data_IF_087958547204
#
_entry.id   IF_087958547204
#
_cell.length_a   1.000
_cell.length_b   1.000
_cell.length_c   1.000
_cell.angle_alpha   90.00
_cell.angle_beta   90.00
_cell.angle_gamma   90.00
#
_symmetry.space_group_name_H-M   'P 1'
#
loop_
_entity.id
_entity.type
_entity.pdbx_description
1 polymer ?
#
# COMPACT_ATOMS: atom_id res chain seq x y z
N UNK A 1 -7.93 55.13 5.38
CA UNK A 1 -6.61 54.45 5.40
C UNK A 1 -6.77 53.33 4.53
N UNK A 2 -5.81 53.73 3.44
CA UNK A 2 -4.68 53.23 3.02
C UNK A 2 -4.33 51.41 2.82
N UNK A 3 -4.55 51.19 0.96
CA UNK A 3 -4.12 50.31 0.37
C UNK A 3 -2.85 49.72 1.55
N UNK A 4 -3.36 48.09 1.82
CA UNK A 4 -1.83 47.16 1.35
C UNK A 4 -1.38 46.51 -0.13
N UNK A 5 -0.27 47.06 -0.27
CA UNK A 5 0.38 46.77 -1.50
C UNK A 5 1.12 44.97 -1.58
N UNK A 6 0.43 44.12 -2.59
CA UNK A 6 0.94 42.87 -2.58
C UNK A 6 2.02 43.30 -3.68
N UNK A 7 3.80 43.25 -2.33
CA UNK A 7 4.69 42.94 -3.37
C UNK A 7 5.99 42.11 -2.85
N UNK A 8 6.10 41.12 -3.67
CA UNK A 8 7.21 40.27 -3.23
C UNK A 8 7.95 39.57 -2.24
N UNK A 9 7.10 38.19 -2.02
CA UNK A 9 8.25 37.30 -1.13
C UNK A 9 9.05 36.73 -2.31
N UNK A 10 10.19 37.14 -2.33
CA UNK A 10 11.44 36.14 -3.11
C UNK A 10 12.18 35.33 -1.86
N UNK A 11 11.70 34.58 -1.24
CA UNK A 11 12.53 34.05 -0.15
C UNK A 11 13.39 32.81 -1.05
N UNK A 12 14.81 33.72 -1.48
CA UNK A 12 15.96 33.10 -1.66
C UNK A 12 16.25 31.96 -0.18
N UNK A 13 16.12 30.61 -0.50
CA UNK A 13 17.22 29.90 0.57
C UNK A 13 18.04 29.06 0.39
N UNK A 14 19.44 30.26 0.62
CA UNK A 14 20.48 29.61 0.72
C UNK A 14 20.53 29.42 2.01
N UNK A 15 20.52 28.30 2.29
CA UNK A 15 20.92 27.30 3.35
C UNK A 15 21.99 26.27 3.24
N UNK A 16 22.84 26.09 3.30
CA UNK A 16 24.14 25.34 3.67
C UNK A 16 23.73 24.18 2.99
N UNK A 17 24.19 24.19 1.67
CA UNK A 17 25.40 23.30 1.06
C UNK A 17 26.76 23.42 1.65
N UNK A 18 27.77 22.84 2.71
CA UNK A 18 28.15 22.83 3.24
C UNK A 18 29.13 21.73 4.19
N UNK A 19 29.10 20.39 3.79
CA UNK A 19 29.99 19.55 3.58
C UNK A 19 29.78 18.60 2.58
N UNK A 20 31.07 18.55 1.53
CA UNK A 20 31.32 17.54 0.64
C UNK A 20 32.08 18.03 -0.21
N UNK A 21 33.94 18.09 0.75
CA UNK A 21 35.05 18.12 -0.21
C UNK A 21 35.23 16.85 -0.79
N UNK A 22 34.97 17.10 -1.61
CA UNK A 22 35.38 15.71 -2.68
C UNK A 22 36.75 15.02 -2.59
N UNK A 23 37.03 14.20 -1.84
CA UNK A 23 38.55 13.64 -2.39
C UNK A 23 38.28 12.72 -3.38
N UNK A 24 38.31 12.66 -4.87
CA UNK A 24 39.12 11.31 -5.93
C UNK A 24 39.23 10.38 -5.25
N UNK A 25 38.15 9.35 -4.80
CA UNK A 25 39.07 7.81 -4.51
C UNK A 25 38.89 7.23 -6.21
N UNK A 26 39.99 7.03 -7.28
CA UNK A 26 39.57 6.40 -7.83
C UNK A 26 39.32 4.64 -7.51
N UNK A 27 38.20 4.48 -8.84
CA UNK A 27 37.81 3.15 -8.75
C UNK A 27 38.90 2.17 -9.72
N UNK A 28 39.62 1.35 -8.67
CA UNK A 28 40.21 0.44 -9.26
C UNK A 28 39.11 -1.08 -9.88
N UNK A 29 38.81 -1.27 -11.35
CA UNK A 29 37.91 -2.04 -11.31
C UNK A 29 38.58 -3.46 -11.47
N UNK A 30 37.80 -4.57 -10.49
CA UNK A 30 38.21 -5.88 -10.41
C UNK A 30 37.68 -6.90 -11.25
N UNK A 31 38.52 -7.07 -12.36
CA UNK A 31 38.29 -8.14 -13.24
C UNK A 31 37.53 -9.39 -12.87
N UNK A 32 37.15 -9.82 -14.03
CA UNK A 32 36.00 -11.07 -14.32
C UNK A 32 37.23 -11.93 -14.55
N UNK A 33 37.28 -13.12 -13.60
CA UNK A 33 37.93 -14.04 -14.54
C UNK A 33 37.21 -15.56 -13.84
N UNK A 34 36.95 -15.95 -14.89
CA UNK A 34 36.28 -17.23 -15.26
C UNK A 34 37.25 -18.29 -15.59
N UNK A 35 36.97 -19.44 -14.63
CA UNK A 35 37.80 -20.17 -14.94
C UNK A 35 37.30 -21.41 -16.05
N UNK A 36 38.10 -21.61 -17.16
CA UNK A 36 37.61 -22.23 -18.30
C UNK A 36 37.57 -24.36 -17.90
N UNK A 37 36.72 -24.79 -18.21
CA UNK A 37 36.94 -26.26 -18.17
C UNK A 37 37.90 -26.88 -19.22
N UNK A 38 38.24 -28.13 -18.64
CA UNK A 38 38.75 -29.16 -19.48
C UNK A 38 38.57 -31.14 -19.06
N UNK A 39 37.94 -31.63 -19.34
CA UNK A 39 37.39 -32.82 -19.45
C UNK A 39 38.62 -33.86 -19.29
N UNK A 40 38.09 -35.34 -18.83
CA UNK A 40 37.96 -36.64 -19.22
C UNK A 40 37.62 -37.70 -18.32
N UNK A 41 37.29 -38.25 -18.78
CA UNK A 41 36.51 -39.44 -18.07
C UNK A 41 36.74 -40.87 -17.95
N UNK A 42 36.09 -41.70 -17.70
CA UNK A 42 35.11 -42.34 -17.02
C UNK A 42 35.97 -43.78 -16.86
N UNK A 43 34.82 -44.17 -14.87
CA UNK A 43 34.51 -46.00 -15.03
C UNK A 43 34.00 -46.67 -13.42
N UNK A 44 32.98 -46.99 -13.39
CA UNK A 44 32.82 -47.96 -14.14
C UNK A 44 31.71 -48.73 -12.93
N UNK A 45 30.40 -49.35 -13.60
CA UNK A 45 29.51 -50.27 -13.10
C UNK A 45 28.57 -50.50 -11.52
N UNK A 46 27.59 -51.09 -11.59
CA UNK A 46 26.28 -51.86 -10.83
C UNK A 46 25.74 -50.72 -9.99
N UNK A 47 24.23 -50.99 -10.09
CA UNK A 47 23.21 -51.80 -10.29
C UNK A 47 22.75 -52.44 -9.07
N UNK A 48 21.30 -52.57 -8.51
CA UNK A 48 19.52 -52.62 -9.00
C UNK A 48 18.57 -52.39 -7.85
N UNK A 49 17.83 -52.47 -8.27
CA UNK A 49 16.76 -52.90 -7.76
C UNK A 49 15.97 -52.19 -6.63
N UNK A 50 14.54 -52.65 -5.86
CA UNK A 50 13.55 -52.65 -6.49
C UNK A 50 12.01 -51.55 -6.22
N UNK A 51 11.11 -51.85 -7.27
CA UNK A 51 9.66 -51.41 -6.85
C UNK A 51 9.15 -52.38 -5.83
N UNK A 52 8.27 -51.89 -4.74
CA UNK A 52 7.08 -52.54 -5.34
C UNK A 52 6.00 -51.56 -5.57
N UNK A 53 5.20 -52.09 -6.57
CA UNK A 53 3.35 -51.76 -6.96
C UNK A 53 2.80 -52.31 -6.14
N UNK A 54 1.47 -51.32 -6.08
CA UNK A 54 0.79 -52.74 -5.47
C UNK A 54 -0.99 -51.94 -6.12
N UNK A 55 -1.96 -51.88 -6.63
CA UNK A 55 -2.54 -52.04 -7.61
C UNK A 55 -4.29 -52.34 -6.71
N UNK A 56 -4.77 -51.07 -7.34
CA UNK A 56 -6.66 -51.24 -7.43
C UNK A 56 -7.51 -51.15 -6.31
N UNK A 57 -8.03 -50.15 -6.51
CA UNK A 57 -9.57 -50.33 -6.85
C UNK A 57 -10.41 -49.28 -7.14
N UNK A 58 -11.19 -49.51 -8.50
CA UNK A 58 -12.46 -48.16 -8.93
C UNK A 58 -13.57 -48.71 -8.24
N UNK A 59 -14.51 -47.40 -8.67
CA UNK A 59 -15.71 -47.42 -8.22
C UNK A 59 -16.30 -46.20 -8.38
N UNK A 60 -16.91 -45.20 -8.60
CA UNK A 60 -18.11 -45.74 -10.36
C UNK A 60 -18.44 -44.27 -10.64
N UNK A 61 -18.94 -44.08 -11.59
CA UNK A 61 -19.98 -43.26 -12.40
C UNK A 61 -21.10 -43.41 -12.11
N UNK A 62 -21.87 -42.65 -11.88
CA UNK A 62 -23.85 -42.18 -12.74
C UNK A 62 -23.59 -40.76 -13.86
N UNK A 63 -23.55 -40.95 -14.91
CA UNK A 63 -24.43 -41.25 -15.48
C UNK A 63 -25.56 -39.66 -15.51
N UNK A 64 -25.31 -38.83 -17.36
CA UNK A 64 -25.76 -38.40 -17.89
C UNK A 64 -27.72 -38.55 -17.91
N UNK A 65 -28.45 -37.69 -17.44
CA UNK A 65 -29.88 -36.91 -18.44
C UNK A 65 -29.55 -35.71 -19.19
N UNK A 66 -30.09 -35.51 -20.40
CA UNK A 66 -30.24 -34.53 -21.14
C UNK A 66 -31.53 -33.88 -21.10
N UNK A 67 -31.58 -32.37 -21.27
CA UNK A 67 -32.21 -32.02 -22.58
C UNK A 67 -33.64 -31.51 -22.18
N UNK A 68 -34.33 -30.25 -21.79
CA UNK A 68 -35.64 -29.86 -22.27
C UNK A 68 -35.00 -28.11 -22.80
N UNK A 69 -35.11 -28.16 -23.75
CA UNK A 69 -36.23 -27.57 -24.81
C UNK A 69 -36.37 -25.60 -24.56
N UNK A 70 -35.79 -25.17 -25.47
CA UNK A 70 -36.67 -23.76 -25.55
C UNK A 70 -38.19 -23.74 -26.34
N UNK A 71 -38.27 -22.64 -26.54
CA UNK A 71 -39.52 -22.51 -27.84
C UNK A 71 -39.08 -20.71 -27.74
N UNK A 72 -38.77 -20.56 -29.36
CA UNK A 72 -39.02 -19.40 -30.44
C UNK A 72 -40.30 -19.19 -30.27
N UNK A 73 -40.83 -18.06 -30.53
CA UNK A 73 -40.79 -16.79 -32.10
C UNK A 73 -41.03 -15.90 -32.20
N UNK A 74 -40.97 -14.99 -33.09
CA UNK A 74 -41.60 -14.13 -33.98
C UNK A 74 -42.16 -12.99 -32.84
N UNK A 75 -41.96 -11.67 -33.68
CA UNK A 75 -41.54 -10.61 -34.93
C UNK A 75 -41.75 -9.21 -34.60
N UNK A 76 -40.50 -8.50 -35.07
CA UNK A 76 -40.93 -8.15 -36.19
C UNK A 76 -41.74 -6.89 -36.73
N UNK A 77 -41.04 -5.62 -36.41
CA UNK A 77 -41.46 -4.68 -37.63
C UNK A 77 -41.15 -3.23 -36.98
N UNK A 78 -39.82 -2.68 -37.66
CA UNK A 78 -39.95 -2.06 -38.98
C UNK A 78 -40.79 -0.44 -39.58
N UNK A 79 -40.26 0.43 -38.78
CA UNK A 79 -40.83 1.48 -39.77
C UNK A 79 -39.78 2.93 -39.05
N UNK A 80 -38.79 3.49 -40.11
CA UNK A 80 -38.28 4.94 -40.13
C UNK A 80 -38.84 5.66 -40.56
N UNK A 81 -38.61 7.27 -40.68
CA UNK A 81 -39.34 8.34 -39.65
C UNK A 81 -39.83 9.34 -41.17
N UNK A 82 -40.28 10.38 -40.78
CA UNK A 82 -40.45 11.84 -41.23
C UNK A 82 -41.34 12.99 -40.80
N UNK A 83 -40.50 13.95 -41.10
CA UNK A 83 -40.51 15.48 -40.46
C UNK A 83 -41.42 16.58 -40.41
N UNK A 84 -41.61 17.81 -39.80
CA UNK A 84 -41.95 18.86 -40.64
C UNK A 84 -43.80 19.60 -40.59
N UNK A 85 -43.73 20.12 -39.63
CA UNK A 85 -44.40 22.15 -40.04
C UNK A 85 -46.30 21.92 -39.89
N UNK A 86 -46.25 22.52 -39.06
CA UNK A 86 -46.59 24.26 -38.79
C UNK A 86 -48.10 24.18 -39.10
N UNK A 87 -48.53 25.38 -38.59
CA UNK A 87 -48.60 26.78 -37.81
C UNK A 87 -50.16 26.92 -37.27
N UNK A 88 -50.26 28.40 -36.25
CA UNK A 88 -51.29 28.86 -36.09
C UNK A 88 -51.86 28.76 -35.23
N UNK A 89 -52.85 29.67 -34.11
CA UNK A 89 -52.43 30.51 -33.13
C UNK A 89 -53.32 30.61 -31.99
N UNK A 90 -52.70 31.94 -31.31
CA UNK A 90 -53.31 32.65 -30.18
C UNK A 90 -54.39 32.12 -29.25
N UNK A 91 -53.74 32.07 -27.96
CA UNK A 91 -54.05 32.89 -26.78
C UNK A 91 -53.65 33.18 -26.14
N UNK A 92 -53.74 34.59 -25.31
CA UNK A 92 -52.66 34.85 -24.14
C UNK A 92 -52.46 34.78 -22.75
N UNK A 93 -51.32 34.24 -22.48
CA UNK A 93 -51.48 34.12 -21.10
C UNK A 93 -50.57 34.65 -19.96
N UNK A 94 -50.12 35.25 -19.34
CA UNK A 94 -49.04 36.10 -18.67
C UNK A 94 -48.08 35.31 -18.61
N UNK A 95 -46.94 35.70 -19.13
CA UNK A 95 -45.31 35.43 -19.23
C UNK A 95 -44.62 35.03 -17.26
N UNK A 96 -45.21 34.36 -16.61
CA UNK A 96 -44.76 34.04 -15.33
C UNK A 96 -42.77 35.09 -15.40
N UNK A 97 -42.80 35.76 -14.43
CA UNK A 97 -41.63 36.47 -14.53
C UNK A 97 -40.24 35.78 -14.28
N UNK A 98 -39.12 35.40 -15.52
CA UNK A 98 -38.38 34.73 -14.99
C UNK A 98 -37.46 34.80 -13.98
N UNK A 99 -37.22 33.74 -13.35
CA UNK A 99 -36.53 33.96 -12.12
C UNK A 99 -35.15 34.32 -12.74
N UNK A 100 -34.14 35.03 -12.08
CA UNK A 100 -32.45 35.03 -12.58
C UNK A 100 -32.16 34.04 -12.70
N UNK A 101 -31.52 33.39 -14.11
CA UNK A 101 -31.50 32.04 -13.58
C UNK A 101 -30.39 32.47 -13.08
N UNK A 102 -29.48 31.99 -11.71
CA UNK A 102 -28.95 32.28 -11.30
C UNK A 102 -27.41 31.87 -12.01
N UNK A 103 -26.29 32.92 -12.21
CA UNK A 103 -25.30 32.47 -13.43
C UNK A 103 -24.54 31.11 -12.78
N UNK A 104 -24.48 30.16 -13.51
CA UNK A 104 -24.55 28.93 -12.93
C UNK A 104 -23.18 28.57 -13.09
N UNK A 105 -22.13 28.87 -11.64
CA UNK A 105 -20.89 28.94 -11.05
C UNK A 105 -20.23 27.64 -11.94
N UNK A 106 -19.46 27.86 -12.57
CA UNK A 106 -18.39 27.12 -13.46
C UNK A 106 -17.63 25.82 -12.46
N UNK A 107 -17.42 25.03 -12.83
CA UNK A 107 -16.59 23.75 -12.51
C UNK A 107 -15.70 24.34 -11.45
N UNK A 108 -15.61 23.61 -10.06
CA UNK A 108 -14.79 24.30 -9.46
C UNK A 108 -13.37 23.41 -9.36
N UNK A 109 -12.53 23.86 -9.01
CA UNK A 109 -11.31 23.12 -9.92
C UNK A 109 -9.95 23.58 -8.54
N UNK A 110 -9.21 22.44 -7.88
CA UNK A 110 -8.46 22.28 -6.87
C UNK A 110 -7.59 21.56 -7.24
N UNK A 111 -6.31 21.96 -7.07
CA UNK A 111 -4.99 21.51 -7.02
C UNK A 111 -4.22 20.56 -5.65
N UNK A 112 -4.09 19.79 -5.73
CA UNK A 112 -3.14 19.43 -4.20
C UNK A 112 -2.32 18.49 -3.80
N UNK A 113 -1.68 17.62 -3.46
CA UNK A 113 0.07 17.20 -3.70
C UNK A 113 0.67 17.14 -2.18
N UNK A 114 1.76 16.66 -2.65
CA UNK A 114 2.76 16.56 -1.70
C UNK A 114 4.07 16.38 -2.25
N UNK A 115 5.25 16.50 -1.64
CA UNK A 115 6.38 16.50 -2.30
C UNK A 115 7.35 16.43 -0.85
N UNK A 116 8.35 14.79 -0.78
CA UNK A 116 8.50 14.73 -0.24
C UNK A 116 10.11 14.62 -0.12
N UNK A 117 10.96 14.65 0.81
CA UNK A 117 12.76 14.15 0.14
C UNK A 117 13.32 13.77 1.74
N UNK A 118 14.01 12.68 1.56
CA UNK A 118 14.55 12.28 2.64
C UNK A 118 16.36 12.01 2.51
N UNK A 119 16.53 11.97 3.48
CA UNK A 119 18.00 11.74 3.30
C UNK A 119 18.24 10.36 4.55
N UNK A 120 18.83 9.38 4.61
CA UNK A 120 19.43 8.56 5.60
C UNK A 120 20.74 8.13 4.98
N UNK A 121 21.68 7.25 6.53
CA UNK A 121 22.35 7.18 6.51
C UNK A 121 22.84 6.28 7.55
N UNK A 122 23.33 4.74 7.02
CA UNK A 122 23.48 3.99 7.52
C UNK A 122 25.11 3.52 7.85
N UNK A 123 25.65 3.73 9.42
CA UNK A 123 26.92 3.85 9.19
C UNK A 123 27.14 2.30 9.81
N UNK A 124 28.40 1.40 9.15
CA UNK A 124 29.01 0.43 10.02
C UNK A 124 29.77 0.51 10.64
N UNK A 125 29.91 0.20 12.17
CA UNK A 125 31.20 0.73 12.99
C UNK A 125 32.89 -0.34 13.07
N UNK A 126 32.51 -1.28 12.41
CA UNK A 126 34.29 -1.59 12.63
C UNK A 126 34.73 -1.53 10.63
N UNK A 127 34.14 -1.71 9.84
CA UNK A 127 34.42 -0.73 8.45
C UNK A 127 34.33 0.63 8.20
N UNK A 128 34.14 0.86 8.82
CA UNK A 128 34.09 2.67 8.42
C UNK A 128 33.32 3.05 7.35
N UNK A 129 32.35 1.96 6.89
CA UNK A 129 31.52 2.26 6.22
C UNK A 129 30.24 3.25 6.03
N UNK A 130 29.75 4.20 5.09
CA UNK A 130 28.39 4.60 5.71
C UNK A 130 28.03 4.57 4.25
N UNK A 131 26.54 4.43 4.45
CA UNK A 131 25.62 3.93 3.09
C UNK A 131 24.79 5.24 3.30
N UNK A 132 24.88 5.97 1.78
CA UNK A 132 23.73 7.18 1.88
C UNK A 132 22.65 6.63 1.38
N UNK A 133 21.28 6.78 1.54
CA UNK A 133 20.39 6.62 0.52
C UNK A 133 19.55 8.03 0.55
N UNK A 134 19.01 8.66 -0.83
CA UNK A 134 17.74 9.47 -0.42
C UNK A 134 16.15 8.74 -1.17
N UNK A 135 15.09 9.51 -0.88
CA UNK A 135 13.87 9.05 -1.25
C UNK A 135 13.48 9.92 -1.60
N UNK A 136 12.82 10.01 -2.78
CA UNK A 136 11.79 11.62 -2.93
C UNK A 136 10.53 11.02 -3.56
N UNK A 137 9.22 11.67 -3.15
CA UNK A 137 8.17 11.53 -3.46
C UNK A 137 7.55 12.84 -3.77
N UNK A 138 6.63 13.33 -5.09
CA UNK A 138 5.95 13.86 -5.77
C UNK A 138 4.24 13.64 -6.18
N UNK A 139 3.89 14.19 -5.30
CA UNK A 139 1.92 13.52 -5.77
C UNK A 139 1.52 15.02 -5.84
N UNK A 140 0.66 15.14 -7.53
CA UNK A 140 -0.18 16.17 -8.07
C UNK A 140 -1.64 15.43 -8.57
N UNK A 141 -2.46 16.11 -7.57
CA UNK A 141 -3.78 15.82 -7.93
C UNK A 141 -4.95 16.44 -8.07
N UNK A 142 -5.34 16.48 -9.27
CA UNK A 142 -6.31 17.26 -9.36
C UNK A 142 -7.85 16.77 -9.69
N UNK A 143 -8.83 17.83 -8.81
CA UNK A 143 -10.09 17.80 -8.71
C UNK A 143 -10.90 18.75 -9.39
N UNK A 144 -12.24 18.39 -10.14
CA UNK A 144 -13.01 19.10 -10.39
C UNK A 144 -14.06 18.73 -10.30
N UNK A 145 -15.01 19.58 -9.36
CA UNK A 145 -16.36 19.63 -9.15
C UNK A 145 -16.99 20.11 -10.15
N UNK A 146 -18.16 19.10 -10.97
CA UNK A 146 -18.76 19.83 -11.91
C UNK A 146 -19.57 20.69 -11.12
N UNK A 147 -20.61 20.08 -10.23
CA UNK A 147 -21.51 20.44 -9.49
C UNK A 147 -21.75 19.86 -7.98
N UNK A 148 -22.96 20.02 -7.15
CA UNK A 148 -22.85 19.27 -5.96
C UNK A 148 -22.73 17.84 -6.18
N UNK A 149 -23.07 16.96 -7.27
CA UNK A 149 -23.67 15.51 -7.32
C UNK A 149 -22.22 14.98 -8.01
N UNK A 150 -21.51 15.76 -9.02
CA UNK A 150 -20.57 15.36 -9.60
C UNK A 150 -19.09 15.85 -9.54
N UNK A 151 -18.10 14.79 -9.59
CA UNK A 151 -16.68 15.42 -9.77
C UNK A 151 -15.71 14.12 -10.36
N UNK A 152 -14.65 15.19 -10.84
CA UNK A 152 -13.72 14.03 -11.24
C UNK A 152 -11.87 14.30 -11.00
N UNK A 153 -11.70 13.03 -10.79
CA UNK A 153 -10.23 13.42 -10.12
C UNK A 153 -8.82 12.54 -11.42
N UNK A 154 -7.92 13.21 -11.57
CA UNK A 154 -6.87 12.63 -11.87
C UNK A 154 -5.73 13.07 -10.64
N UNK A 155 -4.63 12.19 -10.88
CA UNK A 155 -3.55 11.78 -9.88
C UNK A 155 -2.30 11.72 -10.99
N UNK A 156 -1.22 12.48 -10.42
CA UNK A 156 -0.08 12.08 -10.94
C UNK A 156 1.17 11.65 -9.90
N UNK A 157 1.80 10.83 -10.09
CA UNK A 157 2.76 10.45 -9.15
C UNK A 157 4.35 10.51 -9.36
N UNK A 158 5.42 10.91 -8.60
CA UNK A 158 6.94 10.50 -9.08
C UNK A 158 7.33 10.04 -7.63
N UNK A 159 7.42 8.96 -7.94
CA UNK A 159 8.30 7.98 -6.23
C UNK A 159 9.39 7.13 -6.60
N UNK A 160 9.92 7.16 -5.88
CA UNK A 160 11.28 6.45 -6.35
C UNK A 160 12.34 6.17 -5.10
N UNK A 161 12.98 5.60 -4.62
CA UNK A 161 14.12 5.33 -3.47
C UNK A 161 15.37 6.04 -4.36
N UNK A 162 15.14 7.04 -4.64
CA UNK A 162 16.41 7.51 -5.63
C UNK A 162 15.95 9.64 -5.35
N UNK A 163 16.98 10.35 -5.89
CA UNK A 163 16.41 12.03 -6.00
C UNK A 163 15.98 11.99 -7.06
N UNK A 164 15.64 11.40 -8.14
CA UNK A 164 14.97 11.47 -9.97
C UNK A 164 14.38 10.52 -9.96
N UNK A 165 12.93 10.62 -9.21
CA UNK A 165 11.59 9.67 -9.48
C UNK A 165 11.27 10.26 -10.49
N UNK A 166 10.76 9.09 -11.34
CA UNK A 166 10.26 9.23 -12.55
C UNK A 166 8.33 9.45 -12.52
N UNK A 167 7.84 10.31 -13.31
CA UNK A 167 6.47 10.75 -13.17
C UNK A 167 5.81 9.68 -13.73
N UNK A 168 4.75 9.04 -13.10
CA UNK A 168 4.18 7.63 -13.49
C UNK A 168 2.49 8.98 -13.58
N UNK A 169 1.83 8.17 -13.39
CA UNK A 169 0.14 8.11 -14.21
C UNK A 169 -0.41 7.52 -12.30
N UNK A 170 -1.14 8.09 -11.71
CA UNK A 170 -1.62 7.97 -10.32
C UNK A 170 -3.00 7.75 -10.64
N UNK A 171 -3.66 7.11 -11.71
CA UNK A 171 -5.53 6.91 -11.98
C UNK A 171 -5.99 8.12 -12.05
N UNK A 172 -7.32 7.61 -12.56
CA UNK A 172 -8.40 8.94 -12.76
C UNK A 172 -9.43 8.10 -12.43
N UNK A 173 -10.59 9.19 -12.33
CA UNK A 173 -12.42 8.30 -11.69
C UNK A 173 -12.66 9.73 -12.04
N UNK A 174 -14.22 9.33 -12.84
CA UNK A 174 -15.35 10.12 -12.53
C UNK A 174 -16.23 9.58 -11.35
N UNK A 175 -16.79 10.19 -10.26
CA UNK A 175 -17.71 10.09 -9.20
C UNK A 175 -19.00 11.01 -9.28
N UNK A 176 -20.03 10.16 -9.31
CA UNK A 176 -21.36 10.69 -8.74
C UNK A 176 -21.73 10.51 -7.52
N UNK A 177 -21.92 11.55 -6.04
CA UNK A 177 -21.82 11.07 -4.97
C UNK A 177 -23.62 12.24 -4.49
N UNK A 178 -24.34 11.16 -4.05
CA UNK A 178 -25.10 12.26 -2.72
C UNK A 178 -25.31 11.87 -1.25
N UNK A 179 -26.22 12.14 -0.61
CA UNK A 179 -26.42 11.84 0.54
C UNK A 179 -26.43 10.05 1.40
N UNK A 180 -27.05 9.29 -0.11
CA UNK A 180 -26.97 7.99 0.27
C UNK A 180 -26.42 6.85 -0.38
N UNK A 181 -25.48 7.04 -1.88
CA UNK A 181 -25.05 6.87 -2.51
C UNK A 181 -23.78 7.35 -3.39
N UNK A 182 -22.77 6.73 -3.18
CA UNK A 182 -22.07 6.80 -4.07
C UNK A 182 -21.06 6.24 -5.29
N UNK A 183 -20.90 6.20 -6.33
CA UNK A 183 -20.34 5.97 -7.59
C UNK A 183 -19.45 6.28 -8.32
N UNK A 184 -18.29 5.19 -8.67
CA UNK A 184 -17.18 5.54 -8.83
C UNK A 184 -16.83 4.77 -10.48
N UNK A 185 -15.85 5.35 -11.55
CA UNK A 185 -15.98 4.75 -13.02
C UNK A 185 -14.12 5.19 -13.02
N UNK A 186 -13.68 3.98 -13.17
CA UNK A 186 -11.78 4.87 -13.23
C UNK A 186 -11.29 3.65 -12.42
N UNK A 187 -9.95 4.06 -12.56
CA UNK A 187 -8.80 3.73 -11.66
C UNK A 187 -8.97 3.80 -10.08
N UNK A 188 -9.01 2.74 -8.98
CA UNK A 188 -9.16 2.69 -7.67
C UNK A 188 -8.11 2.09 -6.91
N UNK A 189 -7.71 2.40 -5.81
CA UNK A 189 -7.12 1.70 -5.22
C UNK A 189 -7.44 1.30 -3.84
N UNK A 190 -7.35 0.22 -3.46
CA UNK A 190 -7.41 -0.51 -2.14
C UNK A 190 -6.87 -0.71 -0.85
N UNK A 191 -6.81 -0.34 0.11
CA UNK A 191 -5.63 -1.21 0.88
C UNK A 191 -6.28 -1.38 2.72
N UNK A 192 -6.10 -2.32 3.21
CA UNK A 192 -6.85 -2.58 4.55
C UNK A 192 -6.02 -2.36 5.68
N UNK A 193 -6.16 -1.93 6.29
CA UNK A 193 -4.95 -1.92 7.83
C UNK A 193 -3.89 -1.78 7.78
N UNK A 194 -3.74 -0.46 7.11
CA UNK A 194 -2.14 0.10 6.71
C UNK A 194 -2.00 0.55 8.40
N UNK A 195 -0.58 0.37 8.53
CA UNK A 195 0.20 0.93 9.74
C UNK A 195 0.54 2.52 9.94
N UNK A 196 0.06 2.99 11.51
CA UNK A 196 0.30 4.23 11.53
C UNK A 196 1.89 4.49 12.06
N UNK A 197 2.48 3.54 11.75
CA UNK A 197 3.80 3.78 12.41
C UNK A 197 4.71 3.67 11.09
N UNK A 198 5.75 5.10 11.03
CA UNK A 198 7.04 5.05 10.43
C UNK A 198 7.41 4.34 9.38
N UNK A 199 7.95 3.16 9.63
CA UNK A 199 8.29 2.41 8.41
C UNK A 199 7.10 1.72 7.68
N UNK A 200 5.80 1.35 8.09
CA UNK A 200 4.63 0.68 7.66
C UNK A 200 3.69 1.62 7.07
N UNK A 201 4.34 2.94 7.32
CA UNK A 201 2.53 3.69 7.20
C UNK A 201 2.34 3.74 5.55
N UNK A 202 3.52 3.56 4.89
CA UNK A 202 3.26 3.34 3.34
C UNK A 202 2.52 1.77 2.80
N UNK A 203 0.58 2.32 2.54
CA UNK A 203 0.06 1.09 2.66
C UNK A 203 0.81 0.23 0.86
N UNK A 204 1.37 0.97 0.12
CA UNK A 204 1.91 0.20 -1.08
C UNK A 204 2.66 -0.52 -1.04
N UNK A 205 3.99 -0.34 -0.18
CA UNK A 205 4.85 -1.33 0.54
C UNK A 205 4.34 -2.55 1.79
N UNK A 206 3.21 -2.08 2.40
CA UNK A 206 3.36 -2.76 3.68
C UNK A 206 2.08 -2.56 4.17
N UNK A 207 1.00 -3.56 4.81
CA UNK A 207 -0.10 -3.61 5.00
C UNK A 207 -0.70 -4.42 6.10
N UNK A 208 -0.73 -4.48 7.77
CA UNK A 208 -0.98 -6.01 8.59
C UNK A 208 -2.65 -7.04 7.64
N UNK A 209 -3.37 -5.79 7.07
CA UNK A 209 -4.35 -6.16 6.49
C UNK A 209 -4.45 -6.86 5.12
N UNK A 210 -4.04 -6.33 4.31
CA UNK A 210 -3.62 -5.75 3.02
C UNK A 210 -3.32 -4.56 2.32
N UNK A 211 -2.13 -4.86 1.17
CA UNK A 211 -1.59 -3.22 0.85
C UNK A 211 -2.31 -3.09 -0.39
N UNK A 212 -1.78 -2.42 -0.66
CA UNK A 212 -2.54 -1.43 -1.65
C UNK A 212 -2.76 -1.79 -3.34
N UNK A 213 -3.81 -2.90 -3.61
CA UNK A 213 -4.01 -3.04 -5.12
C UNK A 213 -4.93 -1.91 -6.36
N UNK A 214 -4.27 -2.09 -6.93
CA UNK A 214 -4.98 -1.60 -8.22
C UNK A 214 -6.27 -1.90 -8.87
N UNK A 215 -7.61 -1.18 -9.87
CA UNK A 215 -7.92 -1.80 -10.37
C UNK A 215 -8.58 -0.57 -11.06
N UNK A 216 -8.73 -1.12 -12.53
CA UNK A 216 -9.95 0.11 -13.29
C UNK A 216 -11.18 -0.81 -12.89
N UNK A 217 -12.39 0.18 -12.65
CA UNK A 217 -13.74 -0.57 -12.65
C UNK A 217 -14.82 0.29 -12.50
N UNK A 218 -15.92 -0.12 -12.13
CA UNK A 218 -16.50 0.60 -11.07
C UNK A 218 -16.69 0.18 -9.56
N UNK A 219 -16.83 1.26 -8.89
CA UNK A 219 -17.54 1.21 -7.34
C UNK A 219 -18.66 1.79 -7.05
N UNK A 220 -19.58 1.30 -5.59
CA UNK A 220 -20.34 1.38 -5.94
C UNK A 220 -20.77 1.33 -4.13
N UNK A 221 -20.53 2.93 -3.76
CA UNK A 221 -20.59 3.27 -2.14
C UNK A 221 -22.46 3.15 -1.51
N UNK A 222 -22.83 2.35 -0.96
CA UNK A 222 -24.28 2.69 -0.43
C UNK A 222 -24.25 2.39 1.39
N UNK A 223 -24.43 3.53 1.70
CA UNK A 223 -24.38 3.99 3.22
C UNK A 223 -23.27 2.91 4.21
N UNK A 224 -22.01 3.40 3.52
CA UNK A 224 -21.20 2.48 4.17
C UNK A 224 -20.22 1.25 3.51
N UNK A 225 -21.58 0.71 2.69
CA UNK A 225 -20.83 -0.85 1.78
C UNK A 225 -20.37 -0.02 0.63
N UNK A 226 -18.98 -0.46 0.63
CA UNK A 226 -18.44 -0.12 -0.41
C UNK A 226 -18.18 -1.71 -1.38
N UNK A 227 -18.38 -1.85 -2.72
CA UNK A 227 -18.32 -2.67 -3.46
C UNK A 227 -17.49 -2.34 -4.94
N UNK A 228 -17.06 -3.21 -5.15
CA UNK A 228 -15.97 -2.57 -6.14
C UNK A 228 -15.70 -3.33 -7.13
N UNK A 229 -15.85 -3.53 -8.45
CA UNK A 229 -15.39 -4.94 -9.18
C UNK A 229 -14.99 -4.37 -10.39
N UNK A 230 -14.12 -4.99 -10.99
CA UNK A 230 -13.36 -4.91 -12.54
C UNK A 230 -11.73 -5.73 -12.63
N UNK A 231 -11.32 -4.93 -13.37
CA UNK A 231 -9.85 -5.30 -13.50
C UNK A 231 -8.40 -4.90 -13.16
N UNK A 232 -7.87 -5.91 -12.20
CA UNK A 232 -6.59 -5.61 -11.87
C UNK A 232 -5.82 -4.67 -12.83
N UNK A 233 -5.15 -3.60 -12.37
CA UNK A 233 -3.89 -2.74 -13.24
C UNK A 233 -2.79 -3.30 -12.44
N UNK A 234 -2.49 -4.34 -11.53
CA UNK A 234 -1.15 -4.18 -11.02
C UNK A 234 -1.00 -5.64 -11.99
N UNK A 235 0.67 -5.20 -12.13
CA UNK A 235 1.69 -5.96 -12.70
C UNK A 235 1.76 -6.90 -11.68
N UNK A 236 1.40 -8.24 -11.89
CA UNK A 236 1.57 -9.60 -10.89
C UNK A 236 2.80 -10.39 -11.32
N UNK A 237 4.19 -9.58 -10.26
CA UNK A 237 5.04 -11.30 -11.15
C UNK A 237 5.06 -11.72 -9.37
N UNK A 238 4.33 -13.44 -9.70
CA UNK A 238 4.58 -14.24 -8.50
C UNK A 238 5.74 -14.39 -8.37
N UNK A 239 6.58 -14.58 -7.99
CA UNK A 239 7.90 -15.38 -7.25
C UNK A 239 7.45 -17.36 -7.65
N UNK A 240 8.36 -17.69 -8.86
CA UNK A 240 8.08 -18.69 -8.90
C UNK A 240 7.99 -19.95 -8.59
N UNK A 241 7.51 -21.23 -8.42
CA UNK A 241 7.39 -21.72 -9.62
C UNK A 241 6.21 -21.01 -10.86
N UNK A 242 5.20 -20.07 -9.80
CA UNK A 242 3.88 -19.60 -10.90
C UNK A 242 3.89 -18.27 -11.64
N UNK A 243 5.21 -17.79 -12.03
CA UNK A 243 5.13 -16.45 -13.27
C UNK A 243 3.80 -16.22 -13.80
N UNK A 244 3.32 -15.49 -13.32
CA UNK A 244 2.16 -15.67 -13.97
C UNK A 244 2.46 -14.55 -15.08
N UNK A 245 2.28 -14.54 -16.52
CA UNK A 245 2.69 -13.47 -17.37
C UNK A 245 2.15 -11.93 -16.81
N UNK A 246 2.58 -10.88 -16.92
CA UNK A 246 1.92 -9.55 -16.62
C UNK A 246 0.72 -9.52 -17.87
N UNK A 247 0.15 -10.22 -18.67
CA UNK A 247 -0.34 -10.37 -19.78
C UNK A 247 -1.90 -10.82 -19.29
N UNK A 248 -1.79 -11.43 -18.35
CA UNK A 248 -3.15 -12.11 -18.11
C UNK A 248 -3.90 -11.23 -17.02
N UNK A 249 -5.54 -10.97 -17.45
CA UNK A 249 -6.42 -10.12 -17.32
C UNK A 249 -6.81 -10.96 -15.54
N UNK A 250 -6.39 -10.50 -14.30
CA UNK A 250 -7.01 -10.78 -13.08
C UNK A 250 -8.45 -10.08 -12.79
N UNK A 251 -9.20 -10.85 -13.14
CA UNK A 251 -10.69 -10.20 -12.18
C UNK A 251 -10.17 -9.58 -10.76
N UNK A 252 -11.01 -8.64 -10.24
CA UNK A 252 -10.88 -7.50 -8.88
C UNK A 252 -12.40 -7.69 -8.36
N UNK A 253 -12.47 -8.23 -7.16
CA UNK A 253 -13.81 -7.94 -6.61
C UNK A 253 -13.45 -7.46 -5.22
N UNK A 254 -14.07 -6.21 -4.58
CA UNK A 254 -13.46 -6.00 -2.87
C UNK A 254 -14.71 -5.33 -2.70
N UNK A 255 -15.01 -5.91 -1.45
CA UNK A 255 -16.28 -5.50 -0.28
C UNK A 255 -15.80 -5.08 1.10
N UNK A 256 -16.44 -3.84 1.66
CA UNK A 256 -15.85 -3.32 2.57
C UNK A 256 -17.08 -2.69 3.11
N UNK A 257 -17.44 -2.80 4.68
CA UNK A 257 -18.25 -2.05 5.60
C UNK A 257 -17.62 -0.93 6.43
N UNK A 258 -17.78 -0.28 6.81
CA UNK A 258 -17.77 0.64 7.40
C UNK A 258 -18.98 1.21 9.05
N UNK A 259 -18.73 0.21 9.84
CA UNK A 259 -19.62 0.75 10.74
C UNK A 259 -18.95 1.74 11.83
N UNK A 260 -19.77 2.13 11.98
CA UNK A 260 -19.65 3.58 12.60
C UNK A 260 -20.65 3.15 14.14
N UNK A 261 -20.19 3.20 15.47
CA UNK A 261 -20.76 2.93 16.75
C UNK A 261 -20.07 4.07 17.62
N UNK A 262 -21.25 4.54 18.57
CA UNK A 262 -20.56 6.08 19.32
C UNK A 262 -18.74 6.12 18.78
N UNK A 263 -18.64 6.69 17.67
CA UNK A 263 -17.51 7.23 17.11
C UNK A 263 -16.25 6.29 17.53
N UNK A 264 -16.69 4.73 17.21
CA UNK A 264 -15.54 3.36 17.02
C UNK A 264 -15.79 3.77 15.38
N UNK A 265 -14.88 2.81 14.72
CA UNK A 265 -14.99 2.37 13.52
C UNK A 265 -14.74 0.30 13.64
N UNK A 266 -15.49 0.28 12.95
CA UNK A 266 -15.17 -1.09 12.72
C UNK A 266 -15.17 -1.56 11.01
N UNK A 267 -14.24 -2.45 10.20
CA UNK A 267 -14.29 -2.15 9.31
C UNK A 267 -13.86 -3.87 8.61
N UNK A 268 -15.06 -4.54 8.37
CA UNK A 268 -14.50 -5.71 7.64
C UNK A 268 -14.20 -5.50 6.18
N UNK A 269 -13.45 -6.47 5.89
CA UNK A 269 -13.27 -6.38 4.48
C UNK A 269 -13.26 -7.55 3.62
N UNK A 270 -13.16 -7.94 2.12
CA UNK A 270 -12.68 -8.85 1.79
C UNK A 270 -12.38 -8.92 -0.22
N UNK A 271 -11.52 -9.06 -0.18
CA UNK A 271 -10.86 -8.88 -1.41
C UNK A 271 -10.15 -10.30 -2.32
N UNK A 272 -11.02 -10.06 -3.65
CA UNK A 272 -11.45 -11.80 -4.17
C UNK A 272 -10.14 -10.83 -5.42
N UNK A 273 -8.84 -11.19 -5.88
CA UNK A 273 -8.31 -11.57 -7.24
C UNK A 273 -8.65 -12.61 -7.87
N UNK A 274 -9.29 -13.15 -9.30
CA UNK A 274 -8.88 -14.22 -9.69
C UNK A 274 -8.13 -14.19 -10.88
N UNK A 275 -7.46 -15.14 -11.41
CA UNK A 275 -6.43 -15.11 -12.38
C UNK A 275 -7.00 -16.15 -13.60
N UNK A 276 -6.57 -15.86 -14.85
CA UNK A 276 -7.05 -17.10 -15.98
C UNK A 276 -6.13 -18.40 -15.46
N UNK A 277 -5.25 -18.49 -15.54
CA UNK A 277 -4.89 -19.46 -14.31
C UNK A 277 -5.35 -20.38 -13.35
N UNK A 278 -6.14 -20.82 -13.22
CA UNK A 278 -7.81 -21.33 -12.43
C UNK A 278 -6.74 -21.75 -10.67
N UNK A 279 -5.96 -22.01 -10.40
CA UNK A 279 -5.27 -22.25 -9.02
C UNK A 279 -4.34 -21.09 -8.86
N UNK A 280 -4.39 -19.69 -9.35
CA UNK A 280 -3.58 -18.72 -8.33
C UNK A 280 -4.67 -17.68 -7.95
N UNK A 281 -5.69 -18.28 -7.77
CA UNK A 281 -6.73 -16.94 -7.01
C UNK A 281 -6.40 -16.83 -5.72
N UNK A 282 -6.39 -15.18 -5.83
CA UNK A 282 -6.18 -14.90 -3.88
C UNK A 282 -7.53 -14.74 -3.73
N UNK A 283 -7.24 -14.40 -1.91
CA UNK A 283 -8.01 -13.83 -1.07
C UNK A 283 -7.64 -13.56 0.02
N UNK A 284 -8.01 -11.92 0.14
CA UNK A 284 -7.64 -11.37 0.95
C UNK A 284 -8.90 -11.22 1.98
N UNK A 285 -8.93 -11.18 3.48
CA UNK A 285 -10.16 -10.74 4.54
C UNK A 285 -9.35 -10.28 5.57
N UNK A 286 -10.28 -9.59 6.27
CA UNK A 286 -10.28 -9.03 7.74
C UNK A 286 -11.25 -8.13 8.53
N UNK A 287 -10.73 -7.29 9.34
CA UNK A 287 -10.88 -6.68 9.92
C UNK A 287 -10.17 -5.66 10.62
N UNK A 288 -10.13 -4.50 10.25
CA UNK A 288 -9.41 -2.89 11.01
C UNK A 288 -10.61 -2.34 11.72
N UNK A 289 -10.03 -2.20 13.43
CA UNK A 289 -10.65 -1.67 13.91
C UNK A 289 -9.77 -0.22 14.44
N UNK A 290 -10.59 1.01 14.72
CA UNK A 290 -10.67 2.24 15.23
C UNK A 290 -10.79 2.30 16.38
N UNK A 291 -10.45 2.48 17.47
CA UNK A 291 -11.12 2.76 18.86
C UNK A 291 -10.65 4.11 19.63
N UNK A 292 -11.30 5.03 20.09
CA UNK A 292 -10.92 5.68 20.69
C UNK A 292 -12.09 5.58 22.27
N UNK A 293 -10.88 6.24 23.71
CA UNK A 293 -11.87 5.57 24.64
C UNK A 293 -11.36 6.58 25.50
N UNK A 294 -11.96 6.59 26.70
CA UNK A 294 -11.73 7.77 28.09
C UNK A 294 -11.51 9.33 27.72
N UNK A 295 -12.08 9.96 26.56
CA UNK A 295 -12.09 11.07 25.88
C UNK A 295 -10.87 11.32 25.37
N UNK A 296 -10.53 10.32 24.15
CA UNK A 296 -9.32 10.45 23.44
C UNK A 296 -7.82 10.39 24.31
N UNK A 297 -8.15 9.99 25.78
CA UNK A 297 -6.79 9.36 26.88
C UNK A 297 -5.96 8.11 25.98
N UNK A 298 -6.60 7.13 25.36
CA UNK A 298 -6.63 6.26 24.62
C UNK A 298 -7.26 5.60 23.24
N UNK A 299 -6.08 5.56 22.38
CA UNK A 299 -6.39 5.12 20.94
C UNK A 299 -6.09 3.86 20.68
N UNK A 300 -6.36 2.69 20.11
CA UNK A 300 -6.33 1.83 19.82
C UNK A 300 -6.62 1.81 18.06
N UNK A 301 -5.36 1.35 17.56
CA UNK A 301 -6.01 0.96 15.69
C UNK A 301 -5.31 -0.29 15.89
N UNK A 302 -6.23 -1.53 15.51
CA UNK A 302 -6.22 -2.89 15.52
C UNK A 302 -7.06 -3.45 14.45
N UNK A 303 -5.79 -4.56 13.80
CA UNK A 303 -5.95 -5.45 12.66
C UNK A 303 -5.93 -6.42 12.68
N UNK A 304 -6.82 -7.63 12.08
CA UNK A 304 -6.72 -8.36 11.80
C UNK A 304 -6.78 -9.17 10.23
N UNK A 305 -5.45 -9.96 9.68
CA UNK A 305 -5.38 -9.92 8.05
C UNK A 305 -5.28 -11.83 8.23
N UNK A 306 -6.31 -12.38 7.03
CA UNK A 306 -6.23 -12.89 6.52
C UNK A 306 -6.11 -13.70 5.31
N UNK A 307 -4.84 -14.33 4.73
CA UNK A 307 -4.70 -14.33 3.51
C UNK A 307 -4.44 -15.72 3.25
N UNK A 308 -4.86 -15.46 1.57
CA UNK A 308 -4.92 -16.87 0.77
C UNK A 308 -4.36 -16.33 -0.58
N UNK A 309 -3.66 -17.04 -0.93
CA UNK A 309 -3.14 -17.18 -2.45
C UNK A 309 -3.32 -18.48 -4.01
N UNK A 310 -4.21 -19.34 -3.08
CA UNK A 310 -4.24 -20.64 -3.60
C UNK A 310 -5.91 -21.25 -3.33
N UNK A 311 -6.67 -20.08 -3.37
CA UNK A 311 -8.05 -20.28 -2.43
C UNK A 311 -8.96 -21.85 -3.12
N UNK A 312 -8.36 -21.85 -4.83
CA UNK A 312 -9.10 -23.21 -5.63
C UNK A 312 -8.19 -24.58 -5.21
N UNK A 313 -7.71 -24.24 -4.53
CA UNK A 313 -6.65 -26.01 -4.56
C UNK A 313 -6.87 -26.38 -3.11
N UNK A 314 -6.87 -28.02 -3.08
CA UNK A 314 -7.06 -28.80 -2.07
C UNK A 314 -6.48 -28.44 -0.91
N UNK A 315 -5.39 -27.88 -1.09
CA UNK A 315 -4.42 -27.74 0.35
C UNK A 315 -3.94 -26.02 0.15
N UNK A 316 -5.13 -25.31 0.66
CA UNK A 316 -5.25 -23.54 0.53
C UNK A 316 -3.64 -23.55 1.32
N UNK A 317 -2.73 -22.46 1.05
CA UNK A 317 -1.49 -22.05 2.16
C UNK A 317 -2.45 -20.73 2.64
N UNK A 318 -2.64 -21.01 3.87
CA UNK A 318 -2.92 -19.65 4.77
C UNK A 318 -1.97 -18.84 5.84
N UNK A 319 -2.36 -17.51 5.60
CA UNK A 319 -1.42 -16.99 7.11
C UNK A 319 -2.16 -16.15 7.45
N UNK A 320 -2.09 -15.17 8.58
CA UNK A 320 -3.13 -14.75 9.29
C UNK A 320 -1.97 -13.15 9.86
N UNK A 321 -2.70 -12.32 10.44
CA UNK A 321 -1.65 -11.04 10.88
C UNK A 321 -2.37 -10.96 12.39
N UNK A 322 -1.88 -10.19 13.43
CA UNK A 322 -2.42 -9.34 13.83
C UNK A 322 -1.68 -7.90 14.18
N UNK A 323 -1.96 -6.51 14.14
CA UNK A 323 -1.59 -5.35 14.74
C UNK A 323 -2.15 -4.55 15.61
N UNK A 324 -1.59 -4.34 16.29
CA UNK A 324 -2.26 -3.30 17.85
C UNK A 324 -1.04 -2.09 17.81
N UNK A 325 -1.93 -1.13 18.17
CA UNK A 325 -1.03 0.09 17.72
C UNK A 325 -1.80 1.12 18.65
N UNK A 326 -1.98 1.07 20.19
CA UNK A 326 -2.07 2.02 20.91
C UNK A 326 -1.26 3.19 20.84
N UNK A 327 -2.36 4.07 21.14
CA UNK A 327 -1.76 5.87 22.16
C UNK A 327 -2.57 6.11 22.88
N UNK A 328 -1.71 6.74 24.01
CA UNK A 328 -2.30 6.98 25.20
C UNK A 328 -1.34 8.51 25.46
N UNK A 329 -2.07 9.31 25.31
CA UNK A 329 -2.64 10.73 25.24
C UNK A 329 -2.52 11.78 26.65
N UNK A 330 -1.29 12.77 27.25
CA UNK A 330 -2.20 13.47 28.39
C UNK A 330 -1.25 14.48 28.91
N UNK A 331 -1.89 15.44 27.65
CA UNK A 331 -1.49 16.65 28.14
C UNK A 331 -0.45 16.58 26.79
N UNK A 332 0.99 17.39 27.29
CA UNK A 332 2.42 17.13 26.36
C UNK A 332 2.75 16.07 26.18
N UNK A 333 2.30 15.14 26.79
CA UNK A 333 2.86 13.35 27.07
C UNK A 333 1.91 12.54 26.29
N UNK A 334 2.80 11.89 25.42
CA UNK A 334 1.87 10.80 24.64
C UNK A 334 3.09 9.18 24.61
N UNK A 335 2.57 8.33 24.34
CA UNK A 335 3.37 6.73 24.29
C UNK A 335 2.22 6.42 22.96
N UNK A 336 3.18 6.69 22.19
CA UNK A 336 2.52 5.47 20.34
C UNK A 336 3.50 3.92 20.72
N UNK A 337 2.65 2.74 20.34
CA UNK A 337 3.22 1.94 20.30
C UNK A 337 2.65 1.20 18.87
N UNK A 338 3.46 -0.25 18.68
CA UNK A 338 3.00 -1.04 17.52
C UNK A 338 3.51 -2.38 18.07
N UNK A 339 2.51 -3.24 18.11
CA UNK A 339 2.58 -4.91 18.05
C UNK A 339 2.02 -5.66 16.53
N UNK A 340 3.36 -6.24 16.02
CA UNK A 340 2.49 -7.22 14.94
C UNK A 340 3.25 -8.41 14.98
N UNK A 341 2.11 -9.33 14.63
CA UNK A 341 2.13 -11.06 14.69
C UNK A 341 1.89 -11.51 13.31
N UNK A 342 2.64 -12.00 12.74
CA UNK A 342 2.37 -13.20 11.30
C UNK A 342 1.84 -14.67 12.00
N UNK A 343 0.98 -15.38 11.87
CA UNK A 343 0.36 -16.59 12.17
C UNK A 343 0.86 -17.59 10.54
N UNK A 344 1.46 -18.56 10.16
CA UNK A 344 1.58 -19.17 9.21
C UNK A 344 1.56 -20.51 9.42
N UNK A 345 0.27 -21.34 8.98
CA UNK A 345 0.33 -22.28 8.80
C UNK A 345 1.02 -23.63 8.86
N UNK A 346 1.96 -23.70 7.80
CA UNK A 346 3.42 -24.30 7.89
C UNK A 346 5.15 -23.89 7.79
N UNK A 347 5.47 -24.55 8.25
CA UNK A 347 6.73 -23.92 7.78
C UNK A 347 7.16 -23.27 6.34
N UNK A 348 7.79 -22.45 6.18
CA UNK A 348 8.08 -21.55 5.43
C UNK A 348 7.47 -21.94 3.72
N UNK A 349 7.77 -23.87 3.01
CA UNK A 349 7.41 -23.67 2.09
C UNK A 349 5.90 -22.98 1.68
N UNK A 350 4.99 -23.86 2.50
CA UNK A 350 3.98 -23.86 2.16
C UNK A 350 2.56 -22.34 2.85
N UNK A 351 2.87 -21.63 3.44
CA UNK A 351 2.40 -20.32 3.14
C UNK A 351 1.89 -19.49 3.08
N UNK A 352 0.90 -18.95 2.60
CA UNK A 352 0.78 -17.62 2.06
C UNK A 352 1.78 -16.47 2.02
N UNK A 353 1.91 -15.75 1.15
CA UNK A 353 2.66 -14.45 1.50
C UNK A 353 1.68 -13.51 2.25
N UNK A 354 2.30 -12.56 3.56
CA UNK A 354 1.74 -11.45 3.61
C UNK A 354 2.24 -10.06 3.68
N UNK A 355 1.70 -9.59 3.75
CA UNK A 355 1.70 -8.01 3.15
C UNK A 355 3.09 -7.41 3.99
N UNK A 356 3.41 -8.14 4.31
CA UNK A 356 4.35 -7.75 5.78
C UNK A 356 6.22 -8.36 5.40
N UNK A 357 7.57 -7.47 5.70
CA UNK A 357 8.02 -8.58 5.45
C UNK A 357 8.76 -9.14 6.47
N UNK A 358 8.48 -8.59 7.68
CA UNK A 358 8.59 -9.23 9.33
C UNK A 358 7.88 -10.29 9.83
N UNK A 359 7.93 -11.25 10.64
CA UNK A 359 6.80 -12.24 11.10
C UNK A 359 6.69 -11.13 12.57
N UNK A 360 7.28 -10.78 13.11
CA UNK A 360 6.99 -10.10 14.34
C UNK A 360 7.83 -8.70 14.58
N UNK A 361 7.50 -7.35 15.06
CA UNK A 361 8.01 -6.66 15.31
C UNK A 361 7.03 -5.73 16.51
N UNK A 362 8.02 -5.10 17.44
CA UNK A 362 7.10 -4.46 18.84
C UNK A 362 8.10 -3.15 18.26
N UNK A 363 7.11 -1.44 18.89
CA UNK A 363 7.47 -0.56 18.92
C UNK A 363 6.87 0.32 19.71
N UNK A 364 7.91 1.33 20.38
CA UNK A 364 7.55 2.02 21.43
C UNK A 364 8.36 3.02 21.50
N UNK A 365 7.36 4.33 21.59
CA UNK A 365 7.97 6.19 21.62
C UNK A 365 7.18 6.33 22.30
N UNK A 366 7.92 6.71 23.73
CA UNK A 366 7.40 8.03 24.20
C UNK A 366 8.16 9.22 23.86
N UNK A 367 7.08 10.57 23.91
CA UNK A 367 7.13 11.51 23.25
C UNK A 367 6.92 13.12 24.03
N UNK A 368 7.14 13.95 24.17
CA UNK A 368 6.64 15.09 24.60
C UNK A 368 6.62 16.34 23.88
N UNK A 369 5.55 17.08 23.67
CA UNK A 369 5.30 17.76 23.00
C UNK A 369 5.80 19.25 23.90
N UNK A 370 6.81 19.79 23.13
CA UNK A 370 7.29 21.15 23.62
C UNK A 370 6.60 22.48 23.59
N UNK A 371 6.54 22.43 22.02
CA UNK A 371 5.56 23.51 21.85
C UNK A 371 4.44 22.97 20.84
N UNK A 372 3.40 23.97 19.86
CA UNK A 372 3.08 23.89 18.76
C UNK A 372 3.49 22.93 18.00
N UNK A 373 4.60 23.23 17.50
CA UNK A 373 5.35 22.74 16.21
C UNK A 373 6.52 21.95 16.47
N UNK A 374 6.78 21.46 17.91
CA UNK A 374 8.08 20.86 18.05
C UNK A 374 7.54 19.50 18.64
N UNK A 375 7.99 18.21 18.90
CA UNK A 375 7.76 17.30 19.38
C UNK A 375 8.92 16.03 19.41
N UNK A 376 9.48 15.81 20.60
CA UNK A 376 10.52 15.33 20.61
C UNK A 376 10.05 13.44 21.17
N UNK A 377 10.46 12.00 21.40
CA UNK A 377 10.41 11.20 21.50
C UNK A 377 11.49 10.76 21.56
N UNK A 378 11.95 8.63 22.20
CA UNK A 378 12.53 7.80 21.86
C UNK A 378 12.08 6.79 21.46
N UNK A 379 12.36 6.56 20.72
CA UNK A 379 12.01 5.21 19.84
C UNK A 379 12.79 4.45 20.28
N UNK A 380 11.44 2.78 20.20
CA UNK A 380 12.45 1.73 20.55
C UNK A 380 11.78 0.98 19.64
N UNK A 381 12.61 0.37 19.15
CA UNK A 381 11.53 -1.15 18.08
C UNK A 381 12.50 -2.58 18.33
N UNK A 382 12.09 -3.90 18.21
CA UNK A 382 12.50 -4.84 18.21
C UNK A 382 11.69 -5.52 17.14
N UNK A 383 12.90 -6.21 15.82
CA UNK A 383 12.01 -7.01 14.80
C UNK A 383 12.46 -8.14 14.65
N UNK A 384 12.10 -9.25 14.27
CA UNK A 384 12.46 -10.89 13.95
C UNK A 384 11.86 -11.38 12.50
N UNK A 385 12.15 -12.10 11.70
CA UNK A 385 12.18 -12.76 10.70
C UNK A 385 11.67 -14.19 10.58
N UNK A 386 12.16 -14.37 12.26
CA UNK A 386 11.99 -15.73 12.32
C UNK A 386 11.01 -16.37 13.50
N UNK A 387 10.66 -17.66 13.13
CA UNK A 387 9.55 -18.28 14.21
C UNK A 387 10.43 -19.87 14.98
N UNK A 388 11.47 -19.34 14.66
CA UNK A 388 12.06 -20.84 15.07
C UNK A 388 13.43 -20.45 15.64
N UNK A 389 13.55 -20.81 16.97
CA UNK A 389 14.58 -20.00 18.51
C UNK A 389 15.68 -20.99 17.67
N UNK A 390 15.93 -21.57 16.83
CA UNK A 390 17.29 -22.16 16.38
C UNK A 390 18.00 -21.47 15.15
N UNK A 391 17.33 -20.31 14.62
CA UNK A 391 17.59 -19.35 13.51
C UNK A 391 17.70 -17.97 14.13
N UNK A 392 18.45 -17.44 14.70
CA UNK A 392 18.65 -16.11 15.33
C UNK A 392 18.89 -14.95 14.05
N UNK A 393 18.95 -15.34 13.10
CA UNK A 393 19.88 -14.47 12.37
C UNK A 393 19.19 -12.84 11.37
N UNK A 394 18.39 -12.99 12.23
CA UNK A 394 17.69 -11.58 11.30
C UNK A 394 17.04 -10.79 12.74
N UNK A 395 17.13 -11.10 13.90
CA UNK A 395 16.92 -10.62 15.37
C UNK A 395 17.81 -8.93 15.24
N UNK A 396 17.13 -7.63 15.53
CA UNK A 396 17.50 -6.12 15.55
C UNK A 396 17.08 -5.50 16.69
N UNK A 397 17.05 -4.65 16.88
CA UNK A 397 16.49 -3.77 17.65
C UNK A 397 17.00 -2.13 17.82
N UNK A 398 16.39 -0.90 17.34
CA UNK A 398 17.05 0.23 17.09
C UNK A 398 16.11 0.70 18.51
N UNK A 399 17.24 1.54 19.05
CA UNK A 399 17.01 2.88 19.91
C UNK A 399 17.78 4.39 19.24
N UNK A 400 16.62 5.00 19.65
CA UNK A 400 17.47 6.20 19.69
C UNK A 400 15.82 7.50 19.78
N UNK A 401 16.64 8.90 19.63
CA UNK A 401 15.87 10.19 19.48
C UNK A 401 15.34 10.14 18.19
N UNK A 402 13.98 10.81 18.45
CA UNK A 402 13.12 11.01 17.23
C UNK A 402 12.42 12.71 17.53
N UNK A 403 12.63 13.18 16.83
CA UNK A 403 12.29 14.87 16.57
C UNK A 403 10.96 14.92 15.37
N UNK A 404 10.38 15.72 15.76
CA UNK A 404 9.22 15.63 14.84
C UNK A 404 8.89 17.59 14.58
N UNK A 405 9.15 18.40 13.53
CA UNK A 405 8.70 19.63 13.69
C UNK A 405 7.98 20.17 12.32
N UNK A 406 6.83 20.26 12.96
CA UNK A 406 5.76 21.05 11.90
C UNK A 406 5.70 22.87 12.32
N UNK A 407 7.00 23.11 11.00
CA UNK A 407 6.65 24.84 11.21
C UNK A 407 5.33 25.37 11.09
N UNK A 408 4.64 24.84 9.87
CA UNK A 408 3.13 25.45 9.43
C UNK A 408 2.30 24.18 9.22
N UNK A 409 1.05 24.71 8.55
CA UNK A 409 0.30 22.93 8.42
C UNK A 409 0.41 22.60 6.51
N UNK A 410 1.54 23.34 6.29
CA UNK A 410 1.99 23.18 5.31
C UNK A 410 3.07 22.44 5.16
N UNK A 411 3.96 22.33 6.22
CA UNK A 411 5.27 21.42 6.50
C UNK A 411 5.61 20.81 7.62
N UNK A 412 5.79 19.65 7.25
CA UNK A 412 6.11 18.66 8.27
C UNK A 412 7.88 17.68 8.02
N UNK A 413 8.51 17.74 9.30
CA UNK A 413 9.61 17.42 9.02
C UNK A 413 9.93 16.11 10.37
N UNK A 414 10.55 15.26 10.40
CA UNK A 414 10.95 13.74 10.89
C UNK A 414 12.27 14.15 11.43
N UNK A 415 12.88 13.74 12.07
CA UNK A 415 14.62 13.31 12.13
C UNK A 415 14.95 12.31 13.41
N UNK A 416 15.74 11.72 13.01
CA UNK A 416 15.91 10.20 13.95
C UNK A 416 17.23 10.28 13.98
N UNK A 417 18.14 9.50 14.89
CA UNK A 417 18.85 8.49 15.25
C UNK A 417 18.95 7.76 15.87
N UNK A 418 19.19 6.67 15.12
CA UNK A 418 19.44 5.47 16.17
C UNK A 418 20.74 4.08 16.47
N UNK A 419 21.39 4.18 17.37
CA UNK A 419 21.53 2.59 17.26
C UNK A 419 20.65 1.79 17.04
N UNK A 420 21.19 0.80 16.25
CA UNK A 420 21.22 -0.61 15.95
C UNK A 420 21.83 -1.60 16.41
N UNK A 421 21.11 -2.27 17.35
CA UNK A 421 22.00 -3.69 18.23
C UNK A 421 21.50 -4.81 17.36
N UNK A 422 22.16 -5.77 16.76
CA UNK A 422 21.87 -6.66 16.24
C UNK A 422 21.95 -7.98 17.66
N UNK A 423 20.85 -8.97 17.67
CA UNK A 423 20.40 -9.51 19.19
C UNK A 423 20.44 -10.88 18.61
N UNK A 424 20.51 -11.54 17.29
CA UNK A 424 20.94 -12.99 17.06
C UNK A 424 22.39 -13.08 16.10
N UNK A 425 22.79 -14.41 15.91
CA UNK A 425 23.57 -15.03 15.26
C UNK A 425 23.81 -14.03 13.77
N UNK A 426 23.52 -13.11 13.13
CA UNK A 426 23.79 -12.92 11.71
C UNK A 426 24.42 -14.08 10.75
N UNK A 427 23.88 -14.85 10.21
CA UNK A 427 24.60 -15.28 9.05
C UNK A 427 24.88 -14.23 7.76
N UNK A 428 24.62 -12.99 7.67
CA UNK A 428 25.34 -12.24 6.53
C UNK A 428 24.17 -12.58 5.05
N UNK A 429 23.30 -13.09 5.33
CA UNK A 429 22.83 -13.46 4.16
C UNK A 429 21.14 -13.22 4.70
N UNK A 430 20.45 -12.30 3.95
CA UNK A 430 19.26 -11.71 3.40
C UNK A 430 18.67 -10.74 4.29
N UNK A 431 19.05 -9.85 5.03
CA UNK A 431 18.22 -8.40 5.20
C UNK A 431 18.77 -6.95 4.58
N UNK A 432 17.79 -6.58 4.37
CA UNK A 432 18.12 -5.08 4.04
C UNK A 432 19.78 -4.11 5.07
N UNK A 433 19.65 -4.96 5.77
CA UNK A 433 21.07 -4.60 7.04
C UNK A 433 21.80 -5.96 6.93
N UNK A 434 22.77 -5.90 5.59
CA UNK A 434 23.70 -7.21 5.70
C UNK A 434 24.75 -6.85 6.97
N UNK A 435 24.29 -6.79 7.94
CA UNK A 435 25.58 -7.07 8.89
C UNK A 435 26.36 -8.34 9.08
N UNK A 436 27.42 -8.35 9.14
CA UNK A 436 28.26 -9.79 9.47
C UNK A 436 28.47 -9.42 10.67
N UNK A 437 28.95 -11.15 11.42
CA UNK A 437 28.75 -10.94 12.98
C UNK A 437 30.05 -10.04 13.84
N UNK A 438 30.64 -9.56 13.13
CA UNK A 438 31.55 -8.91 13.71
C UNK A 438 31.25 -7.15 13.68
N UNK A 439 29.91 -6.94 12.91
CA UNK A 439 29.51 -5.61 13.07
C UNK A 439 28.76 -5.68 14.42
N UNK A 440 29.66 -4.96 15.72
CA UNK A 440 29.60 -5.26 17.14
C UNK A 440 28.22 -3.91 17.18
N UNK A 441 27.73 -2.71 16.71
CA UNK A 441 27.38 -1.75 16.34
C UNK A 441 26.70 -1.27 15.07
N UNK A 442 25.56 -0.57 14.59
CA UNK A 442 25.26 -0.17 13.56
C UNK A 442 24.77 1.15 14.39
N UNK A 443 24.56 2.43 13.26
CA UNK A 443 23.90 3.65 13.31
C UNK A 443 23.01 3.93 12.00
N UNK A 444 22.20 4.57 12.42
CA UNK A 444 20.89 5.11 11.35
C UNK A 444 20.66 6.41 11.57
N UNK A 445 20.81 7.14 10.79
CA UNK A 445 20.24 8.52 11.12
C UNK A 445 19.40 9.06 9.52
N UNK A 446 18.17 9.29 9.92
CA UNK A 446 17.26 9.79 8.91
C UNK A 446 16.10 11.29 9.06
N UNK A 447 16.54 12.07 7.83
CA UNK A 447 15.57 13.14 7.83
C UNK A 447 14.69 13.07 6.62
N UNK A 448 13.30 13.23 7.31
CA UNK A 448 12.22 13.28 6.26
C UNK A 448 11.43 15.04 6.30
N UNK A 449 11.49 15.36 4.92
CA UNK A 449 10.75 16.48 4.57
C UNK A 449 9.56 16.40 4.03
N UNK A 450 8.27 16.65 4.17
CA UNK A 450 7.11 16.78 3.72
C UNK A 450 6.54 18.26 2.87
N UNK A 451 6.27 18.55 2.10
CA UNK A 451 5.42 19.56 1.67
C UNK A 451 4.16 19.91 1.15
N UNK A 452 3.26 20.34 1.49
CA UNK A 452 1.71 19.90 1.29
C UNK A 452 1.47 21.00 0.72
N UNK A 453 0.10 20.67 -0.33
CA UNK A 453 -0.02 21.90 -1.05
C UNK A 453 -1.73 21.79 -1.48
#
# INVERSE_FOLDING_TARGET
>A
MKSMKLSAVIFGLAATAAMAQSADIEWEAVGETAPAEQAAAPADTAAAAAAPADTAAAAAAPADTAAAAAPADTAAAAAAPADTAAVAAADSAAAPAAEPVAEAKGPEFKISGEAEADAYILGYGENHRAIHSFSSTFDLNFDVKFNDKWSAFVGLEADDVTADPEVRFNGAYVQYQNSLLAFKIGDMTYAEGAFNYYRYDDPAEAAAGMKENNMRGVELDIVGIQLAIGLSTDAYTIAAPFAVNADEAAYFVHLAYDLNVAGQTLRPYVQYKGYDLGDANRLRAGLDVNLSVFNDLFKLHAVYGFFDDQVAKSNPKISHTVLAEPTISKGKFSVTGAFFYAFLTDKMGNASWIDVPERLFVYAEPAVQFTESLKVGVMGEYHTNTLDNNNDNNEFAYLGPKVYFTPTEFIDMDFFAAAILPMGDGDGTGTLLNYTEDDNFLFDFGAEVIFKF
#
